data_IF_464737061575
#
_entry.id   IF_464737061575
#
_cell.length_a   1.000
_cell.length_b   1.000
_cell.length_c   1.000
_cell.angle_alpha   90.00
_cell.angle_beta   90.00
_cell.angle_gamma   90.00
#
_symmetry.space_group_name_H-M   'P 1'
#
loop_
_entity.id
_entity.type
_entity.pdbx_description
1 polymer ?
#
# COMPACT_ATOMS: atom_id res chain seq x y z
N UNK A 1 -11.46 19.29 -18.01
CA UNK A 1 -11.32 18.70 -16.42
C UNK A 1 -11.02 17.79 -16.04
N UNK A 2 -11.93 16.55 -17.03
CA UNK A 2 -11.68 15.39 -16.80
C UNK A 2 -9.92 14.33 -16.60
N UNK A 3 -9.45 14.91 -17.37
CA UNK A 3 -8.20 14.66 -17.96
C UNK A 3 -6.65 14.62 -16.84
N UNK A 4 -6.51 15.93 -15.97
CA UNK A 4 -6.38 16.17 -15.05
C UNK A 4 -6.08 15.10 -13.81
N UNK A 5 -7.07 14.30 -13.50
CA UNK A 5 -7.52 13.56 -12.62
C UNK A 5 -6.66 12.17 -12.89
N UNK A 6 -6.72 11.63 -13.79
CA UNK A 6 -6.23 10.41 -14.46
C UNK A 6 -4.44 10.16 -14.06
N UNK A 7 -3.60 11.45 -14.17
CA UNK A 7 -2.53 11.72 -13.93
C UNK A 7 -2.09 11.70 -12.66
N UNK A 8 -2.84 12.78 -11.75
CA UNK A 8 -2.65 12.69 -10.73
C UNK A 8 -3.15 11.60 -9.35
N UNK A 9 -3.72 10.52 -10.19
CA UNK A 9 -3.94 9.37 -9.38
C UNK A 9 -3.08 8.04 -9.42
N UNK A 10 -2.22 7.98 -11.19
CA UNK A 10 -1.38 7.21 -11.18
C UNK A 10 0.40 7.32 -10.41
N UNK A 11 0.59 8.76 -9.85
CA UNK A 11 1.56 8.77 -9.28
C UNK A 11 1.47 9.21 -7.88
N UNK A 12 0.50 9.45 -7.34
CA UNK A 12 0.33 9.51 -5.89
C UNK A 12 -0.43 8.47 -5.54
N UNK A 13 -0.99 7.66 -6.01
CA UNK A 13 -1.75 6.42 -5.41
C UNK A 13 -0.61 5.38 -5.11
N UNK A 14 -0.05 5.28 -5.81
CA UNK A 14 0.99 4.15 -6.51
C UNK A 14 2.25 4.07 -4.91
N UNK A 15 2.52 5.31 -5.26
CA UNK A 15 4.02 5.63 -4.24
C UNK A 15 3.88 5.79 -2.86
N UNK A 16 2.36 7.07 -2.36
CA UNK A 16 2.45 7.32 -1.56
C UNK A 16 1.49 6.51 -0.58
N UNK A 17 0.13 5.95 -1.35
CA UNK A 17 -0.62 5.27 0.23
C UNK A 17 -0.33 4.21 -0.45
N UNK A 18 -0.21 3.21 -0.88
CA UNK A 18 0.38 1.96 -0.64
C UNK A 18 1.67 1.49 0.41
N UNK A 19 2.91 2.61 0.40
CA UNK A 19 3.85 2.46 1.33
C UNK A 19 3.59 3.58 2.68
N UNK A 20 2.57 3.95 2.77
CA UNK A 20 2.42 4.98 3.85
C UNK A 20 1.51 4.19 4.67
N UNK A 21 1.13 3.04 4.92
CA UNK A 21 1.00 2.37 5.89
C UNK A 21 1.64 2.11 6.40
N UNK A 22 2.91 0.86 5.90
CA UNK A 22 3.99 0.53 6.40
C UNK A 22 4.64 1.42 6.97
N UNK A 23 5.23 2.56 6.39
CA UNK A 23 6.30 3.66 6.84
C UNK A 23 6.18 4.13 8.40
N UNK A 24 4.55 4.68 8.31
CA UNK A 24 4.35 5.68 9.13
C UNK A 24 3.59 4.82 10.48
N UNK A 25 2.58 3.88 10.34
CA UNK A 25 2.17 3.12 11.48
C UNK A 25 2.59 1.51 11.68
N UNK A 26 3.47 1.04 10.78
CA UNK A 26 3.87 -0.11 11.79
C UNK A 26 5.11 0.08 12.86
N UNK A 27 5.33 -0.93 13.80
CA UNK A 27 6.51 -0.58 14.58
C UNK A 27 7.40 -0.51 13.34
N UNK A 28 8.46 0.85 14.85
CA UNK A 28 9.88 1.08 13.87
C UNK A 28 10.55 0.33 13.74
N UNK A 29 10.58 -0.74 14.31
CA UNK A 29 12.27 -2.00 13.66
C UNK A 29 11.31 -3.43 13.23
N UNK A 30 9.98 -2.65 12.54
CA UNK A 30 9.35 -4.21 11.86
C UNK A 30 10.03 -4.23 10.67
N UNK A 31 10.12 -5.71 10.10
CA UNK A 31 10.52 -6.18 8.90
C UNK A 31 9.77 -5.75 8.10
N UNK A 32 8.48 -5.45 7.81
CA UNK A 32 7.36 -4.67 7.16
C UNK A 32 7.79 -3.37 6.78
N UNK A 33 7.94 -2.32 7.76
CA UNK A 33 8.78 -1.13 7.70
C UNK A 33 10.21 -1.09 6.78
N UNK A 34 11.12 -2.20 7.35
CA UNK A 34 12.55 -1.98 6.61
C UNK A 34 12.55 -2.26 5.32
N UNK A 35 11.25 -3.58 4.81
CA UNK A 35 11.31 -4.06 3.78
C UNK A 35 11.08 -2.72 2.78
N UNK A 36 10.18 -1.96 2.97
CA UNK A 36 9.64 -0.90 2.52
C UNK A 36 10.58 -0.32 2.30
N UNK A 37 11.43 0.25 3.13
CA UNK A 37 12.50 0.99 2.89
C UNK A 37 13.48 0.96 2.60
N UNK A 38 14.09 -0.20 2.31
CA UNK A 38 15.19 -0.88 1.37
C UNK A 38 13.94 -0.97 0.01
N UNK A 39 13.10 -1.08 0.01
CA UNK A 39 12.95 -1.15 -1.91
C UNK A 39 12.46 0.70 -2.42
N UNK A 40 12.22 1.38 -1.26
CA UNK A 40 12.37 2.72 -1.55
C UNK A 40 13.64 3.54 -1.86
N UNK A 41 14.80 2.50 -0.62
CA UNK A 41 16.27 3.05 -0.97
C UNK A 41 16.34 2.84 -2.47
N UNK A 42 16.57 1.21 -3.13
CA UNK A 42 17.12 0.97 -4.11
C UNK A 42 15.95 1.30 -5.64
N UNK A 43 14.87 2.06 -5.25
CA UNK A 43 13.87 2.86 -6.12
C UNK A 43 14.65 3.94 -6.69
N UNK A 44 14.99 4.95 -5.58
CA UNK A 44 15.36 6.31 -5.33
C UNK A 44 17.27 6.59 -6.04
N UNK A 45 17.67 5.35 -5.36
CA UNK A 45 19.03 5.29 -6.15
C UNK A 45 19.17 5.03 -7.74
N UNK A 46 17.90 4.57 -8.12
CA UNK A 46 17.55 3.81 -9.53
C UNK A 46 17.35 5.20 -10.04
N UNK A 47 16.58 5.81 -10.00
CA UNK A 47 15.81 6.92 -10.41
C UNK A 47 16.90 8.60 -10.28
N UNK A 48 17.36 8.27 -9.22
CA UNK A 48 18.32 9.79 -9.38
C UNK A 48 19.79 9.54 -10.40
N UNK A 49 20.46 8.62 -10.71
CA UNK A 49 20.89 7.99 -11.57
C UNK A 49 20.35 7.85 -13.04
N UNK A 50 19.25 7.40 -13.47
CA UNK A 50 18.78 7.93 -14.69
C UNK A 50 18.13 9.50 -14.92
N UNK A 51 17.77 10.16 -13.80
CA UNK A 51 17.67 11.38 -13.96
C UNK A 51 18.94 12.63 -14.09
N UNK A 52 20.30 11.57 -13.45
CA UNK A 52 21.07 12.61 -13.73
C UNK A 52 21.83 13.50 -15.37
N UNK A 53 21.26 12.72 -16.69
CA UNK A 53 21.71 12.82 -17.95
C UNK A 53 20.77 13.81 -17.97
N UNK A 54 19.77 14.69 -17.35
CA UNK A 54 18.63 15.26 -18.32
C UNK A 54 18.21 16.57 -17.19
N UNK A 55 18.35 16.23 -15.82
CA UNK A 55 18.04 16.63 -14.36
C UNK A 55 19.60 16.83 -13.60
N UNK A 56 20.22 17.06 -14.49
CA UNK A 56 21.45 17.05 -13.39
C UNK A 56 21.73 18.04 -12.47
N UNK A 57 21.01 19.12 -12.38
CA UNK A 57 21.27 19.32 -11.10
C UNK A 57 20.35 19.35 -9.67
N UNK A 58 19.16 18.79 -10.26
CA UNK A 58 18.26 18.34 -9.34
C UNK A 58 18.70 17.20 -8.86
N UNK A 59 19.62 16.30 -9.83
CA UNK A 59 19.97 14.80 -9.16
C UNK A 59 20.77 14.94 -8.44
N UNK A 60 21.72 16.01 -8.59
CA UNK A 60 22.90 16.24 -7.78
C UNK A 60 22.61 16.75 -6.41
N UNK A 61 21.29 17.82 -6.35
CA UNK A 61 20.91 17.83 -5.14
C UNK A 61 20.39 16.87 -4.10
N UNK A 62 19.67 16.28 -5.03
CA UNK A 62 18.68 14.58 -4.39
C UNK A 62 19.71 14.14 -3.67
N UNK A 63 20.88 13.73 -4.51
CA UNK A 63 22.08 12.82 -4.79
C UNK A 63 22.54 12.84 -2.74
N UNK A 64 22.98 14.30 -2.44
CA UNK A 64 23.61 14.77 -1.90
C UNK A 64 22.73 14.56 -0.37
N UNK A 65 21.28 14.16 -0.72
CA UNK A 65 20.94 14.12 0.89
C UNK A 65 20.37 12.40 1.34
N UNK A 66 21.42 11.63 0.41
CA UNK A 66 21.44 10.52 0.60
C UNK A 66 22.73 9.86 1.78
N UNK A 67 23.80 11.42 2.06
CA UNK A 67 24.66 10.88 2.51
C UNK A 67 26.12 10.43 1.56
N UNK A 68 25.94 10.84 0.52
CA UNK A 68 27.24 10.60 -0.13
C UNK A 68 27.89 11.89 -0.50
N UNK A 69 29.48 11.97 -0.38
CA UNK A 69 30.11 13.05 -0.67
C UNK A 69 31.08 13.23 -1.83
N UNK A 70 30.41 12.03 -2.76
CA UNK A 70 30.78 12.53 -4.21
C UNK A 70 29.32 12.58 -5.17
N UNK A 71 29.86 13.51 -5.95
CA UNK A 71 29.15 13.46 -6.98
C UNK A 71 27.91 12.67 -7.77
N UNK A 72 26.44 12.78 -8.25
CA UNK A 72 26.14 11.59 -8.77
C UNK A 72 26.67 11.56 -10.02
N UNK A 73 27.47 12.46 -11.03
CA UNK A 73 28.10 12.13 -12.09
C UNK A 73 29.46 10.88 -12.37
N UNK A 74 29.75 10.74 -11.45
CA UNK A 74 30.99 9.68 -11.16
C UNK A 74 30.43 8.52 -10.88
N UNK A 75 29.13 8.04 -10.52
CA UNK A 75 27.82 7.00 -10.71
C UNK A 75 27.70 6.27 -11.91
N UNK A 76 27.43 5.24 -12.11
CA UNK A 76 27.39 4.19 -12.96
C UNK A 76 25.56 3.96 -13.20
N UNK A 77 25.03 3.64 -14.08
CA UNK A 77 23.77 3.12 -13.98
C UNK A 77 23.39 1.92 -13.34
N UNK A 78 22.51 1.59 -12.55
CA UNK A 78 22.61 0.57 -11.16
C UNK A 78 21.91 -0.48 -12.12
N UNK A 79 22.72 -1.97 -12.07
CA UNK A 79 22.04 -2.78 -12.86
C UNK A 79 20.58 -3.43 -11.57
N UNK A 80 19.50 -3.47 -11.79
CA UNK A 80 18.56 -3.85 -11.17
C UNK A 80 18.45 -5.68 -11.17
N UNK A 81 17.94 -6.19 -10.23
CA UNK A 81 18.35 -7.65 -10.10
C UNK A 81 17.14 -8.38 -11.06
N UNK A 82 17.42 -9.19 -11.91
CA UNK A 82 16.56 -9.75 -12.69
C UNK A 82 15.48 -10.22 -11.80
N UNK A 83 13.98 -9.75 -12.68
CA UNK A 83 12.88 -9.99 -12.35
C UNK A 83 11.87 -11.66 -11.52
N UNK A 84 11.41 -11.84 -11.05
CA UNK A 84 11.19 -13.20 -10.91
C UNK A 84 9.78 -12.92 -11.40
N UNK A 85 9.59 -13.79 -12.81
CA UNK A 85 8.45 -13.50 -13.56
C UNK A 85 7.45 -14.72 -13.33
N UNK A 86 7.32 -15.57 -12.13
CA UNK A 86 6.19 -16.20 -11.25
C UNK A 86 5.90 -15.25 -10.35
N UNK A 87 6.69 -14.25 -9.78
CA UNK A 87 6.32 -13.16 -8.86
C UNK A 87 6.00 -12.43 -10.05
N UNK A 88 6.06 -11.86 -10.79
CA UNK A 88 5.82 -10.46 -11.22
C UNK A 88 3.74 -11.28 -12.02
N UNK A 89 4.11 -12.27 -12.62
CA UNK A 89 2.59 -12.73 -13.43
C UNK A 89 1.54 -13.05 -12.23
N UNK A 90 2.09 -13.06 -10.95
CA UNK A 90 1.32 -13.29 -9.25
C UNK A 90 0.70 -11.96 -9.31
N UNK A 91 1.43 -10.83 -8.95
CA UNK A 91 1.46 -9.27 -8.95
C UNK A 91 1.00 -8.86 -9.98
N UNK A 92 0.92 -8.80 -11.45
CA UNK A 92 -0.25 -8.60 -12.26
C UNK A 92 -1.30 -9.34 -11.88
N UNK A 93 -2.09 -9.81 -11.63
CA UNK A 93 -3.04 -10.29 -11.55
C UNK A 93 -3.89 -10.03 -10.45
N UNK A 94 -2.86 -9.75 -9.19
CA UNK A 94 -3.82 -9.08 -7.93
C UNK A 94 -4.05 -7.90 -8.47
N UNK A 95 -3.03 -6.74 -9.35
CA UNK A 95 -3.56 -5.38 -9.64
C UNK A 95 -4.81 -5.61 -10.40
N UNK A 96 -4.96 -6.48 -11.49
CA UNK A 96 -6.47 -6.24 -12.50
C UNK A 96 -7.16 -6.87 -11.02
N UNK A 97 -7.39 -7.44 -10.20
CA UNK A 97 -8.34 -7.66 -8.99
C UNK A 97 -8.31 -5.89 -8.45
N UNK A 98 -7.54 -5.94 -8.17
CA UNK A 98 -7.37 -4.78 -6.84
C UNK A 98 -8.20 -3.24 -7.98
N UNK A 99 -7.56 -3.68 -9.35
CA UNK A 99 -8.58 -2.18 -10.29
C UNK A 99 -9.72 -2.23 -10.59
N UNK A 100 -10.54 -3.77 -10.34
CA UNK A 100 -11.86 -3.61 -10.33
C UNK A 100 -12.05 -3.18 -8.66
N UNK A 101 -11.78 -3.76 -7.85
CA UNK A 101 -12.06 -2.86 -6.81
C UNK A 101 -12.34 -1.63 -6.39
N UNK A 102 -11.10 -1.24 -6.88
CA UNK A 102 -11.11 -0.01 -6.68
C UNK A 102 -12.23 1.04 -7.14
N UNK A 103 -12.75 0.33 -8.44
CA UNK A 103 -13.74 1.24 -9.92
C UNK A 103 -15.01 0.89 -8.25
N UNK A 104 -15.17 -0.51 -8.00
CA UNK A 104 -16.43 -0.16 -7.38
C UNK A 104 -17.03 0.76 -6.15
N UNK A 105 -15.48 0.95 -5.23
CA UNK A 105 -15.26 2.27 -4.10
C UNK A 105 -15.13 3.46 -5.32
N UNK A 106 -14.47 3.98 -5.94
CA UNK A 106 -14.65 5.08 -6.54
C UNK A 106 -16.44 5.24 -7.23
N UNK A 107 -17.29 4.18 -6.95
CA UNK A 107 -18.63 4.08 -7.47
C UNK A 107 -19.55 4.65 -5.79
N UNK A 108 -19.21 4.31 -5.05
CA UNK A 108 -19.46 4.46 -3.48
C UNK A 108 -19.08 5.77 -3.29
N UNK A 109 -17.84 6.43 -3.72
CA UNK A 109 -17.71 7.51 -3.42
C UNK A 109 -18.45 8.78 -4.24
N UNK A 110 -18.63 8.50 -5.76
CA UNK A 110 -19.31 9.01 -6.25
C UNK A 110 -20.90 9.43 -5.94
N UNK A 111 -20.65 8.31 -4.82
CA UNK A 111 -22.78 8.26 -4.13
C UNK A 111 -22.35 8.94 -3.07
N UNK A 112 -21.80 9.70 -2.67
CA UNK A 112 -21.20 10.46 -1.28
C UNK A 112 -21.40 9.17 0.14
N UNK A 113 -21.45 7.70 -0.44
CA UNK A 113 -21.45 6.74 0.75
C UNK A 113 -20.32 6.86 1.30
N UNK A 114 -18.66 6.65 0.75
CA UNK A 114 -17.61 6.94 1.77
C UNK A 114 -16.97 7.77 1.00
N UNK A 115 -15.68 8.59 1.95
CA UNK A 115 -14.73 9.63 2.03
C UNK A 115 -13.45 9.27 1.40
N UNK A 116 -13.10 7.93 1.11
CA UNK A 116 -12.24 6.89 1.13
C UNK A 116 -12.06 5.48 1.26
N UNK A 117 -10.86 4.95 0.19
CA UNK A 117 -11.20 3.90 0.24
C UNK A 117 -11.18 2.89 1.35
N UNK A 118 -10.19 3.31 2.85
CA UNK A 118 -10.45 3.06 4.08
C UNK A 118 -11.76 3.11 4.88
N UNK A 119 -12.33 3.52 4.50
CA UNK A 119 -13.74 3.84 4.88
C UNK A 119 -14.33 2.06 4.35
N UNK A 120 -14.46 1.57 3.18
CA UNK A 120 -14.88 0.41 2.54
C UNK A 120 -14.81 -0.40 3.25
N UNK A 121 -15.29 -1.54 3.56
CA UNK A 121 -15.31 -2.96 3.73
C UNK A 121 -15.95 -3.51 1.95
N UNK A 122 -14.67 -4.75 1.99
CA UNK A 122 -14.16 -5.31 0.68
C UNK A 122 -15.18 -7.08 0.97
N UNK A 123 -16.25 -7.10 0.27
CA UNK A 123 -15.67 -9.04 0.40
C UNK A 123 -15.71 -9.45 -1.42
N UNK A 124 -14.96 -10.33 -1.00
CA UNK A 124 -14.81 -10.97 -2.59
C UNK A 124 -14.78 -12.64 -2.53
N UNK A 125 -15.36 -12.76 -4.06
CA UNK A 125 -16.35 -14.03 -4.00
C UNK A 125 -15.00 -14.41 -5.44
N UNK A 126 -14.24 -15.63 -5.69
CA UNK A 126 -13.47 -15.70 -6.63
C UNK A 126 -13.40 -16.98 -6.70
N UNK A 127 -12.90 -17.50 -8.13
CA UNK A 127 -12.65 -19.08 -8.63
C UNK A 127 -11.84 -19.65 -7.70
N UNK A 128 -10.81 -20.70 -8.39
CA UNK A 128 -10.58 -21.56 -7.74
C UNK A 128 -9.18 -20.95 -7.76
N UNK A 129 -8.84 -20.32 -8.90
CA UNK A 129 -6.84 -19.91 -9.04
C UNK A 129 -6.94 -18.46 -8.63
N UNK A 130 -8.43 -17.82 -8.11
CA UNK A 130 -7.64 -16.34 -8.00
C UNK A 130 -8.42 -16.23 -6.38
N UNK A 131 -8.92 -17.53 -5.98
CA UNK A 131 -8.94 -17.34 -4.77
C UNK A 131 -7.58 -18.20 -3.37
N UNK A 132 -6.94 -19.35 -4.09
CA UNK A 132 -5.54 -19.42 -4.02
C UNK A 132 -4.30 -18.27 -3.74
N UNK A 133 -4.72 -17.51 -5.39
CA UNK A 133 -3.92 -16.34 -5.29
C UNK A 133 -4.04 -15.05 -4.16
N UNK A 134 -5.13 -14.96 -4.27
CA UNK A 134 -5.46 -14.18 -2.84
C UNK A 134 -5.53 -14.20 -1.33
N UNK A 135 -5.76 -15.85 -0.78
CA UNK A 135 -5.70 -16.64 0.68
C UNK A 135 -4.19 -16.70 0.41
N UNK A 136 -2.82 -16.79 -0.17
CA UNK A 136 -1.78 -16.42 -0.73
C UNK A 136 -1.47 -15.55 0.54
N UNK A 137 -1.94 -14.22 0.94
CA UNK A 137 -1.96 -12.86 0.88
C UNK A 137 -1.94 -13.01 2.41
N UNK A 138 -3.00 -13.77 3.32
CA UNK A 138 -3.73 -13.73 4.50
C UNK A 138 -4.38 -12.28 4.76
N UNK A 139 -4.06 -12.13 6.07
CA UNK A 139 -4.54 -11.15 6.40
C UNK A 139 -3.92 -9.80 5.93
N UNK A 140 -2.88 -9.85 5.24
CA UNK A 140 -2.53 -8.49 4.17
C UNK A 140 -3.52 -8.25 3.17
N UNK A 141 -4.61 -8.99 2.97
CA UNK A 141 -4.80 -8.52 1.63
C UNK A 141 -5.96 -7.34 1.64
N UNK A 142 -6.53 -6.86 3.03
CA UNK A 142 -6.80 -5.50 3.14
C UNK A 142 -5.73 -4.32 2.59
N UNK A 143 -4.56 -4.86 3.10
CA UNK A 143 -3.76 -3.57 2.76
C UNK A 143 -3.13 -3.66 1.44
N UNK A 144 -3.45 -4.66 0.96
CA UNK A 144 -3.06 -4.20 -0.99
C UNK A 144 -4.40 -3.82 -1.26
N UNK A 145 -5.71 -3.86 -0.47
CA UNK A 145 -6.67 -3.15 -1.66
C UNK A 145 -6.55 -1.54 -0.65
N UNK A 146 -5.81 -1.55 0.26
CA UNK A 146 -5.95 -0.16 1.01
C UNK A 146 -7.59 -0.02 1.36
N UNK A 147 -8.29 -0.79 1.99
CA UNK A 147 -9.20 -0.89 2.47
C UNK A 147 -9.62 -1.07 4.45
N UNK A 148 -10.25 -1.05 5.24
CA UNK A 148 -10.48 -1.62 6.61
C UNK A 148 -10.85 -2.82 6.68
N UNK A 149 -11.37 -3.66 5.81
CA UNK A 149 -11.66 -4.85 5.68
C UNK A 149 -11.80 -5.58 3.91
N UNK A 150 -10.80 -6.80 4.31
CA UNK A 150 -11.40 -7.57 3.12
C UNK A 150 -11.42 -9.12 3.10
N UNK A 151 -12.57 -9.48 2.87
CA UNK A 151 -13.00 -10.81 3.21
C UNK A 151 -12.86 -11.71 2.01
N UNK A 152 -12.40 -12.63 1.64
CA UNK A 152 -12.53 -13.52 0.59
C UNK A 152 -13.47 -14.56 0.85
N UNK A 153 -13.81 -15.84 -0.01
CA UNK A 153 -14.91 -16.47 -0.32
C UNK A 153 -14.77 -17.45 -1.50
N UNK A 154 -14.72 -18.53 -1.50
CA UNK A 154 -15.01 -19.11 -2.64
C UNK A 154 -15.81 -19.54 -3.29
N UNK A 155 -15.60 -19.26 -4.77
CA UNK A 155 -16.80 -19.33 -5.99
C UNK A 155 -16.63 -19.66 -6.69
N UNK A 156 -17.66 -19.61 -8.15
CA UNK A 156 -17.19 -20.20 -9.42
C UNK A 156 -17.02 -18.74 -10.54
N UNK A 157 -16.90 -17.81 -9.37
CA UNK A 157 -16.43 -16.75 -10.90
C UNK A 157 -15.83 -15.35 -9.67
N UNK A 158 -15.42 -13.94 -9.94
CA UNK A 158 -14.81 -13.20 -9.70
C UNK A 158 -15.85 -12.41 -9.49
N UNK A 159 -17.05 -12.02 -8.13
CA UNK A 159 -17.63 -11.16 -7.15
C UNK A 159 -17.13 -10.18 -6.03
N UNK A 160 -17.51 -8.98 -6.36
CA UNK A 160 -16.96 -7.86 -5.49
C UNK A 160 -18.35 -7.04 -4.99
N UNK A 161 -17.71 -7.19 -3.87
CA UNK A 161 -19.29 -6.79 -2.86
C UNK A 161 -18.22 -5.31 -1.56
N UNK A 162 -18.91 -4.67 -2.35
CA UNK A 162 -18.31 -3.24 -1.45
C UNK A 162 -19.37 -2.30 -1.17
N UNK A 163 -19.15 -1.94 0.28
CA UNK A 163 -20.01 -1.32 1.77
C UNK A 163 -18.92 -0.29 2.57
N UNK A 164 -19.46 0.75 2.75
CA UNK A 164 -19.19 1.70 3.51
C UNK A 164 -19.18 0.50 5.14
N UNK A 165 -18.03 0.92 5.83
CA UNK A 165 -18.02 0.57 7.15
C UNK A 165 -18.94 1.04 8.43
N UNK A 166 -19.28 0.57 9.15
CA UNK A 166 -20.17 0.86 10.14
C UNK A 166 -18.92 1.29 11.37
N UNK A 167 -17.96 0.93 11.61
CA UNK A 167 -17.05 0.76 12.58
C UNK A 167 -16.14 2.13 12.73
N UNK A 168 -15.37 2.43 14.15
CA UNK A 168 -15.16 3.63 14.41
C UNK A 168 -13.86 3.57 13.53
N UNK A 169 -13.55 4.80 12.92
CA UNK A 169 -12.22 5.32 12.75
C UNK A 169 -11.22 5.33 13.29
N UNK A 170 -10.05 4.89 13.39
CA UNK A 170 -8.64 4.69 14.45
C UNK A 170 -8.24 6.23 13.50
N UNK A 171 -7.46 7.18 14.76
CA UNK A 171 -7.09 8.26 14.44
C UNK A 171 -5.82 8.12 13.91
N UNK A 172 -5.15 7.14 14.20
CA UNK A 172 -3.71 7.01 14.10
C UNK A 172 -3.59 6.44 12.37
N UNK A 173 -4.31 5.24 11.73
CA UNK A 173 -4.15 4.64 10.97
C UNK A 173 -5.24 4.62 10.01
N UNK A 174 -6.13 5.11 10.11
CA UNK A 174 -7.22 5.81 9.90
C UNK A 174 -8.20 4.95 8.80
N UNK A 175 -7.74 3.49 9.50
CA UNK A 175 -8.44 2.53 9.32
C UNK A 175 -10.10 2.40 9.94
N UNK A 176 -11.05 1.90 9.84
CA UNK A 176 -12.21 1.75 10.25
C UNK A 176 -12.84 0.54 11.01
N UNK A 177 -12.28 0.32 12.56
CA UNK A 177 -12.26 -1.04 12.98
C UNK A 177 -13.06 -0.71 13.88
N UNK A 178 -13.38 -2.02 14.83
CA UNK A 178 -14.48 -2.31 16.28
C UNK A 178 -13.59 -2.30 17.23
N UNK A 179 -12.27 -2.48 16.88
CA UNK A 179 -11.40 -2.39 18.29
C UNK A 179 -10.81 -1.29 18.74
N UNK A 180 -11.32 -0.11 17.72
CA UNK A 180 -10.93 0.98 18.68
C UNK A 180 -11.77 1.60 19.66
N UNK A 181 -10.81 2.00 20.55
CA UNK A 181 -11.39 2.37 21.75
C UNK A 181 -11.57 1.37 23.01
N UNK A 182 -11.15 0.08 22.77
CA UNK A 182 -10.60 -1.16 23.62
C UNK A 182 -9.91 -0.72 24.49
N UNK A 183 -8.79 -0.19 24.53
CA UNK A 183 -7.78 0.07 25.28
C UNK A 183 -8.00 1.54 25.73
N UNK A 184 -8.46 1.61 27.27
CA UNK A 184 -8.79 2.71 27.49
C UNK A 184 -7.27 3.30 28.28
N UNK A 185 -6.44 3.47 27.94
CA UNK A 185 -5.29 4.27 27.62
C UNK A 185 -4.83 4.89 26.32
N UNK A 186 -5.60 4.40 25.50
CA UNK A 186 -5.95 4.81 24.25
C UNK A 186 -6.85 5.24 23.63
N UNK A 187 -7.90 5.54 23.72
CA UNK A 187 -9.66 5.41 23.67
C UNK A 187 -9.44 5.94 21.77
N UNK A 188 -8.80 6.27 21.11
CA UNK A 188 -8.76 6.82 19.88
C UNK A 188 -8.25 5.53 19.09
N UNK A 189 -7.41 5.42 19.40
CA UNK A 189 -6.78 3.81 18.83
C UNK A 189 -6.98 2.41 18.47
N UNK A 190 -6.58 1.88 17.45
CA UNK A 190 -7.20 0.34 17.16
C UNK A 190 -6.17 -0.04 18.16
N UNK A 191 -6.39 -1.63 19.00
CA UNK A 191 -5.58 -2.77 19.09
C UNK A 191 -4.19 -2.67 17.91
N UNK A 192 -4.40 -2.70 16.62
CA UNK A 192 -2.94 -2.69 15.79
C UNK A 192 -2.04 -1.16 16.41
N UNK A 193 -2.61 -0.30 16.23
CA UNK A 193 -1.61 0.90 16.40
C UNK A 193 -1.22 0.99 18.07
N UNK A 194 -1.94 0.60 18.87
CA UNK A 194 -1.62 -0.01 20.09
C UNK A 194 -0.50 -1.03 20.07
N UNK A 195 -0.67 -2.26 19.78
CA UNK A 195 0.39 -3.21 19.32
C UNK A 195 1.79 -2.42 18.68
N UNK A 196 1.62 -1.73 18.08
CA UNK A 196 2.87 -0.99 17.13
C UNK A 196 3.53 0.04 17.68
N UNK A 197 3.04 0.80 19.00
CA UNK A 197 3.49 1.87 19.66
C UNK A 197 3.86 1.39 20.62
N UNK A 198 3.17 0.39 21.53
CA UNK A 198 3.44 0.10 22.83
C UNK A 198 3.89 -1.04 22.95
N UNK A 199 3.54 -2.07 22.32
CA UNK A 199 3.39 -3.60 22.38
C UNK A 199 4.67 -4.16 21.37
N UNK A 200 4.49 -5.46 21.11
CA UNK A 200 5.71 -6.26 19.99
C UNK A 200 4.93 -5.91 18.80
N UNK A 201 4.17 -5.09 18.44
CA UNK A 201 3.50 -4.90 16.72
C UNK A 201 3.08 -6.26 16.18
N UNK A 202 2.47 -5.61 14.57
CA UNK A 202 1.87 -6.51 14.05
C UNK A 202 3.35 -7.13 12.86
N UNK A 203 2.46 -8.26 13.16
CA UNK A 203 3.26 -9.33 11.62
C UNK A 203 2.73 -9.04 10.39
N UNK A 204 3.57 -8.67 9.30
CA UNK A 204 3.32 -8.63 8.02
C UNK A 204 4.01 -9.30 7.28
N UNK A 205 3.33 -9.61 6.13
CA UNK A 205 4.27 -10.53 5.29
C UNK A 205 4.29 -9.92 3.91
N UNK A 206 3.51 -9.57 3.71
CA UNK A 206 3.09 -9.46 2.05
C UNK A 206 2.90 -7.74 1.57
N UNK A 207 2.06 -7.06 2.29
CA UNK A 207 2.15 -5.76 1.93
C UNK A 207 1.78 -4.75 3.48
#
# INVERSE_FOLDING_TARGET
RRHTRYWRDWSSDVCSSDLKDRLYTTAPKSLARRSAQTALWHITHAMLRWMAPFLSFTAEEAWKLFGTNESIFFETFVQLPRIDESLRAKWNRIREIRDAVNKDIEALREQGQVGSSLQATVRLTAGPDDNALLQSLGDDLKFVFITSVAALQAGEHLGIDVQPSSATKCERCWHWRDDVGHDTAHPTLCGRCTSNLYGAGESRQHA
#
